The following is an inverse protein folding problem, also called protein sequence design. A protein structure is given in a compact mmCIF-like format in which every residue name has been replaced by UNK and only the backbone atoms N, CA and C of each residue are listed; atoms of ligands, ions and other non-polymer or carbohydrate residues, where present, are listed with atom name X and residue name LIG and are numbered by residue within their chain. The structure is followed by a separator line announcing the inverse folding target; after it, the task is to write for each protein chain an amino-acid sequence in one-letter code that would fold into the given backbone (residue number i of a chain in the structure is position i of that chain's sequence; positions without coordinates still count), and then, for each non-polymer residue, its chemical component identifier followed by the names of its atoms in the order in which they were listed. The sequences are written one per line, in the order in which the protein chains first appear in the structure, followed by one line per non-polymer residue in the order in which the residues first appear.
data_IF_232799474975
#
_entry.id   IF_232799474975
#
_cell.length_a   1.000
_cell.length_b   1.000
_cell.length_c   1.000
_cell.angle_alpha   90.00
_cell.angle_beta   90.00
_cell.angle_gamma   90.00
#
_symmetry.space_group_name_H-M   'P 1'
#
loop_
_entity.id
_entity.type
_entity.pdbx_description
1 polymer ?
#
# COMPACT_ATOMS: atom_id res chain seq x y z
N UNK A 1 1.66 10.73 -26.34
CA UNK A 1 0.03 11.42 -25.43
C UNK A 1 0.38 12.54 -24.55
N UNK A 2 0.16 13.40 -24.50
CA UNK A 2 0.25 14.69 -23.70
C UNK A 2 -0.27 14.16 -22.25
N UNK A 3 0.70 14.77 -21.16
CA UNK A 3 -0.19 14.48 -19.69
C UNK A 3 -1.48 14.85 -19.38
N UNK A 4 -2.48 14.25 -19.26
CA UNK A 4 -3.72 14.64 -18.87
C UNK A 4 -4.11 14.22 -17.56
N UNK A 5 -3.96 15.39 -16.45
CA UNK A 5 -4.28 15.58 -15.20
C UNK A 5 -5.93 15.75 -15.21
N UNK A 6 -6.76 15.11 -14.26
CA UNK A 6 -8.16 15.01 -14.02
C UNK A 6 -8.62 15.94 -13.08
N UNK A 7 -9.23 16.84 -13.98
CA UNK A 7 -10.57 17.87 -12.84
C UNK A 7 -11.56 17.03 -12.44
N UNK A 8 -11.94 17.64 -10.94
CA UNK A 8 -13.22 17.20 -10.59
C UNK A 8 -13.72 17.65 -9.38
N UNK A 9 -14.71 18.56 -9.11
CA UNK A 9 -14.98 19.63 -8.04
C UNK A 9 -13.62 20.45 -7.77
N UNK A 10 -13.37 20.46 -6.49
CA UNK A 10 -11.82 20.96 -5.82
C UNK A 10 -11.15 20.56 -6.41
N UNK A 11 -11.30 18.93 -7.13
CA UNK A 11 -9.51 17.42 -6.95
C UNK A 11 -9.24 17.94 -8.13
N UNK A 12 -7.43 17.85 -8.32
CA UNK A 12 -6.38 17.46 -9.42
C UNK A 12 -6.22 15.87 -9.24
N UNK A 13 -6.48 15.03 -9.69
CA UNK A 13 -5.80 13.73 -9.71
C UNK A 13 -4.79 13.58 -11.03
N UNK A 14 -3.66 13.16 -10.77
CA UNK A 14 -2.50 12.80 -11.76
C UNK A 14 -2.50 10.84 -11.69
N UNK A 15 -2.94 10.79 -12.62
CA UNK A 15 -2.97 8.90 -13.02
C UNK A 15 -2.04 8.61 -13.35
N UNK A 16 -0.70 9.33 -13.36
CA UNK A 16 0.31 9.06 -13.88
C UNK A 16 1.47 8.57 -12.44
N UNK A 17 1.16 9.99 -11.57
CA UNK A 17 2.16 10.07 -10.44
C UNK A 17 1.30 9.17 -9.21
N UNK A 18 0.30 8.76 -9.20
CA UNK A 18 -0.95 9.11 -8.12
C UNK A 18 -1.59 9.83 -7.34
N UNK A 19 -0.42 11.50 -7.53
CA UNK A 19 -0.85 12.93 -6.73
C UNK A 19 -2.34 13.01 -7.02
N UNK A 20 -3.12 13.14 -5.77
CA UNK A 20 -4.27 14.30 -5.35
C UNK A 20 -3.59 15.62 -4.96
N UNK A 21 -4.17 16.31 -5.33
CA UNK A 21 -4.59 18.05 -4.99
C UNK A 21 -5.62 18.55 -4.58
N UNK A 22 -5.96 19.12 -3.67
CA UNK A 22 -7.35 19.88 -3.34
C UNK A 22 -6.72 21.75 -3.30
N UNK A 23 -7.65 22.04 -4.39
CA UNK A 23 -6.94 23.90 -3.98
C UNK A 23 -5.43 23.78 -3.99
N UNK A 24 -4.32 23.13 -5.09
CA UNK A 24 -3.41 23.41 -5.02
C UNK A 24 -3.00 22.76 -3.63
N UNK A 25 -3.49 22.25 -2.73
CA UNK A 25 -2.48 21.55 -1.49
C UNK A 25 -2.93 19.87 -1.87
N UNK A 26 -1.83 19.45 -1.11
CA UNK A 26 -1.03 17.74 -1.57
C UNK A 26 -2.54 17.05 -0.79
N UNK A 27 -3.19 15.96 -1.19
CA UNK A 27 -3.97 15.29 -0.17
C UNK A 27 -2.85 13.81 0.07
N UNK A 28 -2.78 13.46 0.65
CA UNK A 28 -1.81 12.52 0.83
C UNK A 28 -3.34 11.16 0.67
N UNK A 29 -2.67 9.88 -0.31
CA UNK A 29 -3.63 8.59 -1.06
C UNK A 29 -2.48 7.97 -1.06
N UNK A 30 -2.51 7.03 -0.47
CA UNK A 30 -1.63 5.67 -0.80
C UNK A 30 -2.17 5.18 -2.35
N UNK A 31 -0.54 4.56 -2.81
CA UNK A 31 -0.50 3.96 -4.19
C UNK A 31 -1.85 2.45 -4.62
N UNK A 32 -2.05 2.23 -3.35
CA UNK A 32 -3.40 1.16 -4.19
C UNK A 32 -4.68 1.79 -4.14
N UNK A 33 -4.87 2.84 -3.05
CA UNK A 33 -6.15 3.54 -3.29
C UNK A 33 -6.03 4.68 -4.31
N UNK A 34 -4.71 4.91 -5.29
CA UNK A 34 -4.73 5.99 -5.64
C UNK A 34 -5.10 5.45 -7.22
N UNK A 35 -4.02 3.97 -7.14
CA UNK A 35 -4.83 3.14 -8.41
C UNK A 35 -6.03 3.03 -8.71
N UNK A 36 -6.91 2.38 -7.55
CA UNK A 36 -8.50 2.50 -7.65
C UNK A 36 -8.81 3.86 -7.83
N UNK A 37 -8.17 4.53 -7.71
CA UNK A 37 -8.98 6.19 -8.18
C UNK A 37 -8.97 6.33 -9.65
N UNK A 38 -7.72 6.04 -9.98
CA UNK A 38 -7.26 6.12 -11.61
C UNK A 38 -8.31 5.11 -12.71
N UNK A 39 -8.66 4.45 -11.96
CA UNK A 39 -9.66 3.56 -12.46
C UNK A 39 -11.00 3.92 -13.38
N UNK A 40 -11.56 4.16 -11.60
CA UNK A 40 -12.81 4.98 -11.46
C UNK A 40 -13.07 6.40 -12.46
N UNK A 41 -11.98 7.30 -11.87
CA UNK A 41 -12.04 8.91 -12.92
C UNK A 41 -12.14 8.34 -13.95
N UNK A 42 -11.52 7.36 -15.04
CA UNK A 42 -10.71 6.83 -16.38
C UNK A 42 -12.68 6.47 -16.71
N UNK A 43 -13.39 6.00 -16.07
CA UNK A 43 -14.83 5.63 -16.63
C UNK A 43 -16.13 6.57 -15.58
N UNK A 44 -15.75 7.56 -15.62
CA UNK A 44 -16.79 8.91 -14.58
C UNK A 44 -18.35 8.06 -14.99
N UNK A 45 -18.93 8.38 -14.37
CA UNK A 45 -20.58 7.49 -14.43
C UNK A 45 -20.87 6.07 -14.49
N UNK A 46 -19.82 5.04 -15.00
CA UNK A 46 -19.92 4.11 -15.07
C UNK A 46 -19.80 2.76 -14.00
N UNK A 47 -20.36 1.90 -14.04
CA UNK A 47 -20.17 0.90 -12.89
C UNK A 47 -18.89 0.10 -13.30
N UNK A 48 -17.81 0.08 -12.26
CA UNK A 48 -16.77 -0.51 -12.59
C UNK A 48 -16.45 -1.43 -11.32
N UNK A 49 -16.76 -3.13 -11.97
CA UNK A 49 -16.62 -4.10 -11.09
C UNK A 49 -15.94 -4.56 -10.15
N UNK A 50 -16.03 -5.23 -8.96
CA UNK A 50 -15.29 -5.69 -8.09
C UNK A 50 -13.77 -5.99 -8.60
N UNK A 51 -14.35 -6.95 -9.72
CA UNK A 51 -13.50 -8.22 -10.38
C UNK A 51 -12.03 -6.71 -11.28
N UNK A 52 -12.88 -6.14 -12.11
CA UNK A 52 -11.96 -5.25 -13.01
C UNK A 52 -10.77 -3.99 -12.07
N UNK A 53 -11.38 -3.62 -10.59
CA UNK A 53 -10.79 -3.55 -9.97
C UNK A 53 -9.58 -3.79 -9.36
N UNK A 54 -10.14 -5.16 -8.94
CA UNK A 54 -8.84 -6.09 -8.53
C UNK A 54 -7.55 -6.75 -9.50
N UNK A 55 -8.32 -7.07 -10.97
CA UNK A 55 -7.30 -7.10 -11.81
C UNK A 55 -6.49 -5.79 -12.24
N UNK A 56 -7.14 -4.40 -11.80
CA UNK A 56 -6.38 -3.24 -12.81
C UNK A 56 -5.30 -3.16 -11.25
N UNK A 57 -5.15 -3.50 -9.88
CA UNK A 57 -4.45 -3.09 -8.87
C UNK A 57 -3.76 -4.26 -8.81
N UNK A 58 -4.06 -5.55 -8.19
CA UNK A 58 -3.25 -6.60 -7.89
C UNK A 58 -2.96 -8.09 -9.23
N UNK A 59 -3.49 -7.61 -10.22
CA UNK A 59 -3.15 -8.74 -11.57
C UNK A 59 -4.41 -9.61 -11.02
N UNK A 60 -4.33 -10.70 -11.87
CA UNK A 60 -5.48 -11.62 -12.09
C UNK A 60 -4.75 -13.12 -11.16
N UNK A 61 -3.43 -12.77 -10.48
CA UNK A 61 -3.00 -13.89 -9.71
C UNK A 61 -2.91 -14.22 -8.43
N UNK A 62 -3.42 -13.27 -7.58
CA UNK A 62 -3.09 -12.83 -6.62
C UNK A 62 -4.82 -14.19 -5.91
N UNK A 63 -4.65 -14.49 -4.81
CA UNK A 63 -5.70 -15.19 -4.47
C UNK A 63 -5.74 -14.61 -2.92
N UNK A 64 -5.35 -13.41 -2.30
CA UNK A 64 -5.60 -12.69 -0.83
C UNK A 64 -6.84 -12.49 -0.77
N UNK A 65 -7.28 -12.11 0.53
CA UNK A 65 -8.81 -11.60 0.37
C UNK A 65 -9.01 -10.34 -0.13
N UNK A 66 -9.13 -9.42 -1.55
CA UNK A 66 -9.11 -9.09 -2.34
C UNK A 66 -10.30 -7.69 -1.82
N UNK A 67 -11.35 -8.23 -1.12
CA UNK A 67 -12.47 -7.66 -1.16
C UNK A 67 -12.19 -7.11 0.52
N UNK A 68 -11.79 -7.48 1.04
CA UNK A 68 -10.87 -6.30 2.18
C UNK A 68 -9.78 -5.37 1.85
N UNK A 69 -9.18 -5.64 1.02
CA UNK A 69 -8.05 -4.73 0.15
C UNK A 69 -8.67 -3.78 -0.48
N UNK A 70 -9.49 -4.16 -1.28
CA UNK A 70 -10.90 -3.32 -2.38
C UNK A 70 -11.68 -1.79 -0.97
N UNK A 71 -11.95 -2.93 -0.02
CA UNK A 71 -13.05 -2.03 1.37
C UNK A 71 -11.78 -1.08 1.32
N UNK A 72 -10.46 -1.38 2.17
CA UNK A 72 -9.48 -0.59 2.71
C UNK A 72 -9.10 0.63 1.46
N UNK A 73 -9.56 0.43 0.03
CA UNK A 73 -9.25 1.21 -0.60
C UNK A 73 -9.91 2.32 -0.69
N UNK A 74 -11.73 1.89 -1.03
CA UNK A 74 -12.34 2.37 -1.17
C UNK A 74 -12.75 3.72 0.52
N UNK A 75 -12.32 2.79 1.33
CA UNK A 75 -12.13 3.66 2.44
C UNK A 75 -11.33 5.24 2.87
N UNK A 76 -9.75 4.77 2.14
CA UNK A 76 -8.89 5.38 2.28
C UNK A 76 -9.25 7.15 0.92
N UNK A 77 -9.72 6.64 -0.31
CA UNK A 77 -10.25 7.14 -0.86
C UNK A 77 -11.36 8.23 -0.61
N UNK A 78 -12.72 7.91 0.12
CA UNK A 78 -13.02 8.59 0.61
C UNK A 78 -13.33 9.69 1.84
N UNK A 79 -11.72 8.98 2.81
CA UNK A 79 -11.45 9.65 3.19
C UNK A 79 -10.78 11.18 2.95
N UNK A 80 -9.86 11.25 2.12
CA UNK A 80 -9.30 12.00 1.38
C UNK A 80 -10.17 12.57 0.46
N UNK A 81 -11.33 12.09 -0.10
CA UNK A 81 -12.26 13.31 -0.69
C UNK A 81 -13.12 13.62 0.10
N UNK A 82 -13.12 13.65 1.51
CA UNK A 82 -13.94 14.03 2.70
C UNK A 82 -15.86 13.45 1.91
N UNK A 83 -15.64 12.14 1.88
CA UNK A 83 -16.92 11.38 1.28
C UNK A 83 -17.75 10.70 2.06
N UNK A 84 -18.68 10.16 2.23
CA UNK A 84 -18.82 9.42 3.24
C UNK A 84 -19.95 8.01 2.09
N UNK A 85 -20.19 6.65 3.02
CA UNK A 85 -21.00 5.56 2.01
C UNK A 85 -22.40 5.96 2.37
N UNK A 86 -22.79 6.81 3.78
CA UNK A 86 -24.65 6.96 3.37
C UNK A 86 -24.92 7.93 2.54
N UNK A 87 -23.95 9.20 1.95
CA UNK A 87 -24.24 10.23 1.06
C UNK A 87 -23.08 10.09 0.56
N UNK A 88 -23.18 9.42 -0.80
CA UNK A 88 -21.99 9.40 -1.29
C UNK A 88 -22.19 10.68 -2.84
N UNK A 89 -21.00 11.82 -2.77
CA UNK A 89 -20.87 12.30 -3.60
C UNK A 89 -19.85 12.39 -4.64
N UNK A 90 -18.76 11.42 -4.02
CA UNK A 90 -17.89 11.05 -5.36
C UNK A 90 -17.81 9.58 -5.80
N UNK A 91 -18.00 8.41 -4.98
CA UNK A 91 -18.00 7.15 -4.56
C UNK A 91 -19.28 6.51 -4.67
N UNK A 92 -20.32 5.84 -5.41
CA UNK A 92 -21.44 5.39 -5.25
C UNK A 92 -21.36 4.01 -4.99
N UNK A 93 -21.76 3.36 -3.90
CA UNK A 93 -21.53 1.35 -3.78
C UNK A 93 -22.27 1.04 -4.03
N UNK A 94 -22.77 0.00 -5.23
CA UNK A 94 -23.33 -0.93 -5.86
C UNK A 94 -23.36 -2.12 -5.30
N UNK A 95 -23.67 -2.62 -4.12
CA UNK A 95 -23.83 -3.72 -3.64
C UNK A 95 -23.70 -4.75 -4.17
N UNK A 96 -22.85 -5.66 -3.77
CA UNK A 96 -22.13 -7.38 -4.58
C UNK A 96 -21.25 -6.84 -6.39
N UNK A 97 -21.60 -6.12 -6.47
CA UNK A 97 -21.18 -5.25 -8.24
C UNK A 97 -20.15 -4.52 -8.33
N UNK A 98 -19.71 -3.48 -7.20
CA UNK A 98 -18.83 -2.82 -7.23
C UNK A 98 -18.95 -1.12 -7.48
N UNK A 99 -18.32 -0.13 -7.47
CA UNK A 99 -18.20 1.16 -7.73
C UNK A 99 -18.69 2.09 -8.77
N UNK A 100 -19.05 3.34 -8.52
CA UNK A 100 -19.16 4.25 -9.77
C UNK A 100 -18.95 5.31 -8.77
N UNK A 101 -18.03 6.15 -9.69
CA UNK A 101 -17.44 7.72 -9.89
C UNK A 101 -18.24 8.62 -10.20
N UNK A 102 -18.97 9.39 -9.29
CA UNK A 102 -20.24 10.28 -9.65
C UNK A 102 -20.02 11.34 -10.25
N UNK A 103 -19.01 12.53 -9.80
CA UNK A 103 -18.62 13.51 -10.67
C UNK A 103 -18.14 13.63 -11.75
N UNK A 104 -18.43 14.51 -12.79
CA UNK A 104 -17.45 14.46 -14.46
C UNK A 104 -16.59 14.82 -14.44
N UNK A 105 -15.52 14.15 -15.12
CA UNK A 105 -13.91 14.01 -15.09
C UNK A 105 -13.70 14.73 -16.42
N UNK A 106 -13.16 16.33 -15.94
CA UNK A 106 -12.38 17.20 -17.01
C UNK A 106 -11.38 16.64 -17.17
N UNK A 107 -10.43 16.05 -18.54
CA UNK A 107 -9.51 15.87 -19.03
C UNK A 107 -8.52 16.98 -19.15
N UNK A 108 -8.10 17.40 -18.25
CA UNK A 108 -6.38 18.65 -18.30
C UNK A 108 -5.38 18.15 -19.39
N UNK A 109 -5.00 18.00 -21.07
CA UNK A 109 -3.75 17.94 -21.41
C UNK A 109 -3.15 19.60 -20.67
N UNK A 110 -1.79 18.53 -20.42
CA UNK A 110 -0.57 19.78 -19.90
C UNK A 110 0.04 19.99 -21.32
N UNK A 111 -0.57 21.23 -21.73
CA UNK A 111 0.33 21.93 -22.45
C UNK A 111 1.39 22.40 -21.42
N UNK A 112 2.55 22.03 -21.22
CA UNK A 112 3.74 22.16 -20.06
C UNK A 112 3.96 23.71 -20.75
N UNK A 113 3.67 24.77 -20.05
CA UNK A 113 4.78 25.85 -20.29
C UNK A 113 5.76 25.30 -19.77
N UNK A 114 6.33 25.66 -20.94
CA UNK A 114 7.81 25.81 -21.01
C UNK A 114 8.65 26.14 -19.76
N UNK A 115 8.35 26.66 -19.15
CA UNK A 115 8.54 27.68 -17.69
C UNK A 115 8.36 27.65 -16.56
N UNK A 116 7.49 26.23 -16.00
CA UNK A 116 6.75 26.56 -15.01
C UNK A 116 8.16 25.60 -14.28
N UNK A 117 9.15 26.69 -13.43
CA UNK A 117 9.75 25.65 -12.42
C UNK A 117 8.79 25.34 -11.27
N UNK A 118 8.99 23.78 -11.01
CA UNK A 118 8.02 23.31 -10.38
C UNK A 118 8.71 23.76 -8.63
N UNK A 119 7.89 24.61 -8.43
CA UNK A 119 7.86 24.75 -7.06
C UNK A 119 7.73 23.11 -5.94
N UNK A 120 8.96 22.41 -6.09
CA UNK A 120 8.89 21.44 -5.04
C UNK A 120 9.40 22.70 -3.97
N UNK A 121 7.76 22.42 -3.11
CA UNK A 121 8.01 23.14 -1.81
C UNK A 121 8.06 21.77 -0.89
N UNK A 122 9.29 21.17 -1.56
CA UNK A 122 10.36 20.39 -0.27
C UNK A 122 10.55 21.42 0.70
N UNK A 123 9.93 21.94 1.60
CA UNK A 123 10.60 22.00 2.68
C UNK A 123 10.83 20.75 3.16
N UNK A 124 11.77 20.35 3.22
CA UNK A 124 13.01 19.48 3.58
C UNK A 124 13.42 20.43 4.89
N UNK A 125 13.09 20.44 6.09
CA UNK A 125 13.66 21.27 6.80
C UNK A 125 14.75 20.16 7.20
N UNK A 126 15.93 20.10 6.67
CA UNK A 126 16.93 19.41 6.99
C UNK A 126 17.42 19.46 8.47
N UNK A 127 17.42 18.32 9.47
CA UNK A 127 18.56 18.54 10.46
C UNK A 127 19.96 17.88 9.94
N UNK A 128 20.55 18.76 9.55
CA UNK A 128 21.92 18.83 9.49
C UNK A 128 22.42 19.18 10.99
N UNK A 129 23.11 18.09 12.13
CA UNK A 129 24.25 17.19 11.56
C UNK A 129 24.23 16.91 12.82
N UNK A 130 24.61 15.16 13.09
CA UNK A 130 25.29 14.61 13.82
C UNK A 130 25.18 14.59 15.75
N UNK A 131 24.98 13.30 15.90
CA UNK A 131 25.19 12.62 16.84
C UNK A 131 25.05 11.62 17.25
N UNK A 132 25.60 10.11 17.21
CA UNK A 132 24.86 8.71 17.12
C UNK A 132 24.67 8.11 15.89
N UNK A 133 25.06 8.03 14.72
CA UNK A 133 25.15 7.14 13.50
C UNK A 133 26.73 6.05 13.99
N UNK A 134 26.52 5.87 14.94
CA UNK A 134 27.65 4.68 15.48
C UNK A 134 27.01 3.73 16.11
N UNK A 135 26.40 3.40 16.85
CA UNK A 135 25.41 2.68 17.54
C UNK A 135 24.50 1.25 17.54
N UNK A 136 24.08 1.58 15.41
CA UNK A 136 22.96 0.42 15.32
C UNK A 136 23.23 0.18 13.73
N UNK A 137 24.82 -0.17 13.83
CA UNK A 137 24.90 -1.06 12.40
C UNK A 137 26.10 -2.08 13.85
N UNK A 138 26.30 -1.71 14.88
CA UNK A 138 27.06 -3.10 15.96
C UNK A 138 25.73 -3.88 16.54
N UNK A 139 24.46 -3.50 16.31
CA UNK A 139 23.07 -4.04 16.55
C UNK A 139 22.41 -4.90 15.30
N UNK A 140 23.37 -5.33 14.23
CA UNK A 140 22.40 -6.09 12.74
C UNK A 140 23.56 -6.59 12.58
N UNK A 141 24.62 -6.60 13.61
CA UNK A 141 25.85 -8.27 13.52
C UNK A 141 25.89 -9.13 14.53
N UNK A 142 25.51 -8.84 15.71
CA UNK A 142 25.54 -9.32 16.67
C UNK A 142 24.33 -10.18 16.87
N UNK A 143 23.00 -10.25 15.88
CA UNK A 143 21.84 -11.43 16.54
C UNK A 143 22.57 -12.44 15.69
N UNK A 144 23.34 -13.19 14.79
CA UNK A 144 23.81 -14.03 14.05
C UNK A 144 24.27 -15.42 15.20
N UNK A 145 25.08 -14.37 16.30
CA UNK A 145 25.62 -15.47 17.47
C UNK A 145 25.03 -16.54 18.48
N UNK A 146 23.60 -15.76 18.17
CA UNK A 146 22.50 -16.65 19.66
C UNK A 146 22.06 -17.80 18.85
N UNK A 147 22.30 -18.27 17.66
CA UNK A 147 21.56 -19.65 17.08
C UNK A 147 22.54 -20.96 16.69
N UNK A 148 23.64 -20.75 17.62
CA UNK A 148 24.64 -22.21 17.76
C UNK A 148 24.98 -22.95 18.85
N UNK A 149 23.95 -22.05 20.28
CA UNK A 149 24.30 -22.76 21.37
C UNK A 149 22.93 -23.69 21.61
N UNK A 150 21.64 -23.75 20.96
CA UNK A 150 20.55 -24.35 21.90
C UNK A 150 20.89 -26.08 20.78
N UNK A 151 21.75 -26.43 19.84
CA UNK A 151 21.85 -27.73 19.18
C UNK A 151 22.66 -28.96 20.47
N UNK A 152 23.47 -28.29 21.96
CA UNK A 152 23.94 -29.50 22.65
C UNK A 152 23.53 -29.44 23.86
N UNK A 153 21.87 -28.65 24.03
CA UNK A 153 21.33 -28.97 25.57
C UNK A 153 19.84 -29.99 24.88
N UNK A 154 20.03 -30.22 23.79
CA UNK A 154 18.33 -31.32 23.39
C UNK A 154 18.64 -32.45 22.95
N UNK A 155 20.11 -32.63 22.76
CA UNK A 155 20.49 -34.18 23.25
C UNK A 155 20.85 -34.61 24.49
N UNK A 156 21.11 -33.84 25.07
CA UNK A 156 21.39 -34.18 26.80
C UNK A 156 20.54 -34.46 27.59
N UNK A 157 18.94 -33.65 27.07
CA UNK A 157 17.81 -33.82 27.79
C UNK A 157 17.05 -35.08 27.71
N UNK A 158 17.21 -35.57 26.84
CA UNK A 158 16.52 -36.90 26.59
C UNK A 158 17.18 -38.28 27.11
N UNK A 159 18.26 -38.10 27.58
CA UNK A 159 19.50 -39.10 28.12
C UNK A 159 18.75 -39.20 29.60
N UNK A 160 18.58 -38.05 30.07
CA UNK A 160 18.13 -37.60 31.67
C UNK A 160 17.11 -37.76 32.07
N UNK A 161 15.90 -37.82 31.54
CA UNK A 161 14.30 -37.80 32.22
C UNK A 161 13.84 -39.13 31.50
N UNK A 162 14.42 -40.17 31.35
CA UNK A 162 13.54 -41.53 30.96
C UNK A 162 14.47 -43.06 31.41
N UNK A 163 15.75 -42.82 32.00
CA UNK A 163 16.40 -44.19 32.65
C UNK A 163 16.72 -45.17 31.88
N UNK A 164 16.96 -44.81 30.57
CA UNK A 164 16.45 -46.22 29.66
C UNK A 164 18.35 -46.07 28.94
N UNK A 165 18.93 -47.09 28.84
CA UNK A 165 20.49 -46.82 28.59
C UNK A 165 20.34 -48.13 27.16
N UNK A 166 21.54 -46.73 25.91
CA UNK A 166 21.32 -47.06 24.86
C UNK A 166 21.88 -48.51 24.55
N UNK A 167 22.00 -49.32 25.30
CA UNK A 167 22.54 -50.88 25.22
C UNK A 167 21.39 -51.70 24.61
N UNK A 168 19.55 -51.07 25.41
CA UNK A 168 18.58 -51.82 25.48
C UNK A 168 17.60 -51.66 23.72
N UNK A 169 18.00 -51.02 23.28
CA UNK A 169 17.25 -50.68 21.81
C UNK A 169 16.79 -52.13 20.96
N UNK A 170 15.71 -52.43 21.10
CA UNK A 170 15.33 -53.35 19.74
C UNK A 170 15.63 -53.41 18.73
N UNK A 171 16.15 -52.17 18.18
CA UNK A 171 16.09 -51.95 16.91
C UNK A 171 17.43 -51.86 15.92
N UNK A 172 18.48 -52.26 16.68
CA UNK A 172 19.90 -52.29 16.55
C UNK A 172 20.57 -53.49 15.81
N UNK A 173 19.55 -54.50 15.19
CA UNK A 173 20.13 -55.82 14.83
C UNK A 173 19.38 -55.79 13.58
#
# INVERSE_FOLDING_TARGET
MGIVTREFDDFRFDPVTGELTRSDERVDLQNQPSRVLEVLTGRPGELVTRSELHAAVWGATTFVDHDQGLNYCIRQIRRALGDTARRPRYIETLPRRGYRFLPAVKMISATRPAGARQSSSRRFLLPATLLLTGLLLGAWLDHKAVASGLHDEMTTWIHTRTGVSAADCPWAR
#
